data_IF_205251255416
#
_entry.id   IF_205251255416
#
_cell.length_a   1.000
_cell.length_b   1.000
_cell.length_c   1.000
_cell.angle_alpha   90.00
_cell.angle_beta   90.00
_cell.angle_gamma   90.00
#
_symmetry.space_group_name_H-M   'P 1'
#
loop_
_entity.id
_entity.type
_entity.pdbx_description
1 polymer ?
#
# COMPACT_ATOMS: atom_id res chain seq x y z
N UNK A 1 9.75 -5.87 1.04
CA UNK A 1 8.75 -5.38 0.47
C UNK A 1 8.23 -4.00 1.01
N UNK A 2 7.53 -2.95 0.14
CA UNK A 2 7.84 -1.67 -0.10
C UNK A 2 6.22 -1.41 -0.10
N UNK A 3 5.77 -0.51 0.48
CA UNK A 3 4.06 0.13 0.65
C UNK A 3 3.99 1.40 0.48
N UNK A 4 3.49 1.88 -0.43
CA UNK A 4 3.09 3.07 -0.61
C UNK A 4 2.00 3.73 -0.20
N UNK A 5 1.56 4.65 -0.21
CA UNK A 5 -0.05 5.61 0.27
C UNK A 5 0.09 5.85 -0.95
N UNK A 6 -0.90 5.82 -2.12
CA UNK A 6 -1.09 6.44 -3.18
C UNK A 6 -2.64 7.02 -3.51
N UNK A 7 -2.14 8.79 -4.14
CA UNK A 7 -3.91 8.88 -4.12
C UNK A 7 -4.11 8.54 -6.08
N UNK A 8 -5.41 8.02 -5.90
CA UNK A 8 -5.68 7.30 -7.43
C UNK A 8 -7.22 7.79 -7.71
N UNK A 9 -7.12 8.21 -9.47
CA UNK A 9 -8.39 8.13 -9.48
C UNK A 9 -9.83 7.05 -9.39
N UNK A 10 -10.59 7.53 -8.74
CA UNK A 10 -11.75 6.62 -8.64
C UNK A 10 -11.82 5.60 -9.61
N UNK A 11 -12.02 5.92 -10.85
CA UNK A 11 -12.07 5.67 -12.36
C UNK A 11 -10.87 4.58 -12.62
N UNK A 12 -9.90 4.93 -12.21
CA UNK A 12 -8.79 4.28 -12.63
C UNK A 12 -7.92 3.51 -11.60
N UNK A 13 -7.84 2.66 -11.04
CA UNK A 13 -7.00 2.24 -9.69
C UNK A 13 -5.85 2.00 -10.06
N UNK A 14 -5.48 1.61 -10.90
CA UNK A 14 -3.84 1.84 -12.00
C UNK A 14 -3.01 2.56 -12.00
N UNK A 15 -3.63 4.05 -11.97
CA UNK A 15 -2.75 5.51 -11.94
C UNK A 15 -2.80 5.91 -10.74
N UNK A 16 -1.84 6.03 -10.38
CA UNK A 16 -1.23 7.01 -9.62
C UNK A 16 -1.16 8.19 -10.45
N UNK A 17 -1.44 9.31 -9.40
CA UNK A 17 -1.37 10.47 -9.20
C UNK A 17 -0.34 11.17 -8.58
N UNK A 18 -0.63 10.57 -7.10
CA UNK A 18 0.27 11.05 -6.30
C UNK A 18 0.64 10.00 -5.53
N UNK A 19 2.10 10.18 -5.13
CA UNK A 19 2.70 9.08 -3.48
C UNK A 19 2.65 10.04 -2.72
N UNK A 20 1.74 9.71 -1.48
CA UNK A 20 1.88 10.97 0.09
C UNK A 20 3.06 10.05 0.57
N UNK A 21 4.02 8.96 0.51
CA UNK A 21 4.15 8.19 1.40
C UNK A 21 4.75 6.93 1.04
N UNK A 22 6.02 6.33 1.78
CA UNK A 22 6.75 4.67 1.91
C UNK A 22 6.62 4.38 3.07
N UNK A 23 6.67 3.00 2.96
CA UNK A 23 7.06 2.26 4.65
C UNK A 23 7.92 0.91 3.64
N UNK A 24 8.98 1.23 3.85
CA UNK A 24 9.82 -0.26 3.39
C UNK A 24 10.11 -1.29 4.49
N UNK A 25 9.87 -2.17 4.43
CA UNK A 25 9.23 -3.42 5.78
C UNK A 25 10.39 -4.35 5.03
N UNK A 26 11.44 -4.03 4.58
CA UNK A 26 12.87 -5.33 4.56
C UNK A 26 13.83 -5.10 5.88
N UNK A 27 14.10 -4.14 6.55
CA UNK A 27 14.14 -4.52 8.07
C UNK A 27 13.09 -4.82 8.91
N UNK A 28 11.70 -5.63 8.77
CA UNK A 28 11.07 -5.98 9.31
C UNK A 28 10.24 -7.27 8.69
N UNK A 29 10.53 -8.41 8.70
CA UNK A 29 10.58 -9.50 7.81
C UNK A 29 9.23 -10.43 8.94
N UNK A 30 9.21 -10.18 10.20
CA UNK A 30 8.01 -10.46 10.74
C UNK A 30 6.80 -10.12 10.11
N UNK A 31 7.13 -8.37 9.80
CA UNK A 31 5.51 -7.88 9.44
C UNK A 31 5.24 -7.99 8.39
N UNK A 32 6.40 -8.15 7.41
CA UNK A 32 6.10 -8.68 5.79
C UNK A 32 5.24 -9.40 5.69
N UNK A 33 5.18 -10.97 6.41
CA UNK A 33 5.17 -11.80 6.22
C UNK A 33 3.41 -11.56 6.60
N UNK A 34 2.74 -11.15 7.70
CA UNK A 34 1.89 -10.55 8.16
C UNK A 34 0.72 -9.92 6.94
N UNK A 35 1.60 -8.68 6.69
CA UNK A 35 0.90 -8.35 5.31
C UNK A 35 0.58 -8.90 4.58
N UNK A 36 1.55 -9.81 3.82
CA UNK A 36 1.26 -10.33 2.80
C UNK A 36 0.17 -11.28 2.91
N UNK A 37 -0.22 -11.93 3.82
CA UNK A 37 -1.61 -12.80 3.84
C UNK A 37 -2.62 -11.50 4.06
N UNK A 38 -2.54 -10.61 4.18
CA UNK A 38 -3.62 -9.58 4.60
C UNK A 38 -3.88 -9.16 3.20
N UNK A 39 -2.88 -8.77 2.48
CA UNK A 39 -2.82 -8.63 0.26
C UNK A 39 -3.12 -9.64 0.24
N UNK A 40 -2.95 -10.95 0.56
CA UNK A 40 -3.76 -12.39 -0.39
C UNK A 40 -5.00 -12.27 -0.14
N UNK A 41 -5.72 -11.78 0.95
CA UNK A 41 -7.01 -11.96 1.22
C UNK A 41 -8.06 -10.89 0.87
N UNK A 42 -7.17 -9.69 0.97
CA UNK A 42 -8.26 -8.19 0.94
C UNK A 42 -8.01 -7.26 -0.13
N UNK A 43 -6.76 -7.60 -1.11
CA UNK A 43 -6.35 -6.82 -2.43
C UNK A 43 -8.10 -6.80 -3.01
N UNK A 44 -8.08 -6.09 -3.86
CA UNK A 44 -9.23 -5.72 -4.58
C UNK A 44 -9.07 -6.39 -6.08
N UNK A 45 -9.71 -7.89 -6.00
CA UNK A 45 -9.61 -8.71 -7.21
C UNK A 45 -10.52 -8.10 -8.02
N UNK A 46 -10.70 -8.91 -9.18
CA UNK A 46 -9.67 -7.68 -10.12
C UNK A 46 -9.87 -6.55 -10.51
N UNK A 47 -9.34 -5.27 -9.83
CA UNK A 47 -8.22 -5.18 -10.88
C UNK A 47 -6.67 -5.67 -10.24
N UNK A 48 -6.80 -6.10 -9.05
CA UNK A 48 -5.67 -5.51 -8.58
C UNK A 48 -4.35 -6.86 -8.10
N UNK A 49 -4.00 -7.04 -9.59
CA UNK A 49 -2.14 -7.28 -9.39
C UNK A 49 -1.88 -6.83 -10.50
N UNK A 50 -0.72 -6.61 -10.87
CA UNK A 50 -0.29 -5.52 -11.70
C UNK A 50 1.37 -5.26 -11.70
N UNK A 51 2.00 -5.09 -12.91
CA UNK A 51 3.41 -4.66 -12.80
C UNK A 51 3.66 -3.13 -13.04
N UNK A 52 4.38 -2.33 -11.99
CA UNK A 52 4.48 -1.36 -12.02
C UNK A 52 6.04 -1.13 -12.02
N UNK A 53 6.61 -0.31 -12.65
CA UNK A 53 7.74 0.14 -12.53
C UNK A 53 7.57 1.79 -11.36
N UNK A 54 8.81 1.58 -10.63
CA UNK A 54 8.67 2.56 -9.25
C UNK A 54 10.18 2.63 -8.91
N UNK A 55 10.54 4.15 -8.98
CA UNK A 55 12.20 4.07 -8.39
C UNK A 55 12.70 3.07 -9.20
N UNK A 56 12.92 3.23 -10.50
CA UNK A 56 13.81 2.46 -11.31
C UNK A 56 14.13 0.96 -11.45
N UNK A 57 12.70 0.48 -10.30
CA UNK A 57 12.19 -0.59 -10.47
C UNK A 57 10.92 -1.33 -10.72
N UNK A 58 10.77 -2.43 -11.11
CA UNK A 58 9.78 -3.11 -11.72
C UNK A 58 9.36 -4.31 -10.19
N UNK A 59 8.37 -3.58 -9.72
CA UNK A 59 7.11 -3.95 -8.77
C UNK A 59 5.87 -4.86 -8.94
N UNK A 60 5.74 -6.42 -8.91
CA UNK A 60 4.33 -6.90 -8.43
C UNK A 60 3.56 -6.32 -7.35
N UNK A 61 2.49 -5.50 -7.64
CA UNK A 61 1.79 -4.08 -7.06
C UNK A 61 0.43 -5.22 -6.90
N UNK A 62 -0.10 -4.92 -5.64
CA UNK A 62 -1.65 -5.08 -5.46
C UNK A 62 -2.11 -3.83 -4.52
N UNK A 63 -3.54 -3.76 -4.81
CA UNK A 63 -4.14 -2.68 -4.10
C UNK A 63 -4.81 -3.35 -3.17
N UNK A 64 -4.64 -2.20 -2.31
CA UNK A 64 -6.06 -2.22 -0.77
C UNK A 64 -6.42 -0.82 -0.77
N UNK A 65 -7.51 -0.97 -0.50
CA UNK A 65 -8.63 0.00 0.00
C UNK A 65 -7.34 1.13 1.54
N UNK A 66 -7.06 1.99 1.24
CA UNK A 66 -6.05 2.87 2.46
C UNK A 66 -6.64 2.83 4.19
N UNK A 67 -8.42 3.15 4.01
CA UNK A 67 -8.78 3.09 5.15
C UNK A 67 -8.51 1.84 6.09
N UNK A 68 -8.94 1.10 4.97
CA UNK A 68 -9.17 -0.73 5.70
C UNK A 68 -7.76 -1.04 6.37
N UNK A 69 -6.62 -1.04 5.15
CA UNK A 69 -4.97 -0.91 5.63
C UNK A 69 -4.48 -0.72 7.06
N UNK A 70 -4.61 1.19 6.69
CA UNK A 70 -4.60 1.69 8.21
C UNK A 70 -5.11 1.07 9.30
N UNK A 71 -6.09 0.82 9.38
CA UNK A 71 -6.93 0.06 10.45
C UNK A 71 -6.22 -1.21 11.09
N UNK A 72 -6.26 -1.99 10.42
CA UNK A 72 -5.39 -3.05 10.29
C UNK A 72 -3.74 -2.60 10.87
N UNK A 73 -2.97 -1.81 10.45
CA UNK A 73 -1.85 -1.55 10.11
C UNK A 73 -1.44 -0.77 11.80
N UNK A 74 -2.74 -0.31 12.63
CA UNK A 74 -2.17 0.19 13.94
C UNK A 74 -2.13 -0.68 14.49
N UNK A 75 -2.65 -2.22 14.44
CA UNK A 75 -2.25 -3.19 15.39
C UNK A 75 -0.64 -3.23 15.86
N UNK A 76 -0.24 -2.90 14.83
CA UNK A 76 1.61 -2.48 15.14
C UNK A 76 2.40 -1.56 15.01
N UNK A 77 1.27 -0.43 15.72
CA UNK A 77 2.04 0.86 16.25
C UNK A 77 2.71 0.79 17.16
N UNK A 78 3.62 -0.01 17.90
CA UNK A 78 4.74 -0.09 18.30
C UNK A 78 5.47 -0.53 18.08
N UNK A 79 5.66 -0.52 17.07
CA UNK A 79 6.79 -0.86 15.72
C UNK A 79 7.21 1.06 15.48
N UNK A 80 8.15 1.53 15.54
CA UNK A 80 8.64 3.22 15.36
C UNK A 80 8.41 3.28 13.84
N UNK A 81 8.89 2.62 13.03
CA UNK A 81 8.58 3.04 11.54
C UNK A 81 7.25 2.76 11.04
N UNK A 82 6.02 2.28 11.89
CA UNK A 82 4.92 1.79 11.60
C UNK A 82 4.40 2.81 11.99
N UNK A 83 4.51 3.24 12.92
CA UNK A 83 3.83 4.34 14.01
C UNK A 83 4.30 5.61 13.06
N UNK A 84 5.19 6.34 12.71
CA UNK A 84 5.45 6.98 11.78
C UNK A 84 4.90 7.41 10.81
N UNK A 85 5.04 6.02 10.02
CA UNK A 85 4.06 6.10 8.74
C UNK A 85 3.09 6.21 8.88
N UNK A 86 2.24 5.56 9.95
CA UNK A 86 0.82 6.10 10.43
C UNK A 86 -0.17 7.32 10.99
N UNK A 87 1.25 8.28 11.43
CA UNK A 87 1.02 9.34 12.14
C UNK A 87 1.51 10.26 10.96
N UNK A 88 1.98 10.11 9.97
CA UNK A 88 2.31 11.20 9.00
C UNK A 88 1.58 10.82 8.20
N UNK A 89 0.75 9.90 7.80
CA UNK A 89 -0.28 9.64 6.69
C UNK A 89 -2.00 9.39 6.88
N UNK A 90 -2.32 9.03 8.35
CA UNK A 90 -3.77 8.73 8.78
C UNK A 90 -4.37 9.54 8.25
N UNK A 91 -4.52 10.80 8.67
CA UNK A 91 -5.31 11.73 8.26
C UNK A 91 -5.85 11.90 6.86
N UNK A 92 -4.59 12.35 6.25
CA UNK A 92 -5.01 12.00 4.73
C UNK A 92 -5.53 11.15 4.34
N UNK A 93 -5.58 9.62 4.78
CA UNK A 93 -6.71 8.69 4.02
C UNK A 93 -7.55 8.15 4.44
N UNK A 94 -7.86 9.02 5.65
CA UNK A 94 -9.00 8.81 6.33
C UNK A 94 -10.01 9.91 5.55
N UNK A 95 -9.13 11.37 5.09
CA UNK A 95 -9.69 12.21 4.69
C UNK A 95 -10.67 12.15 3.11
N UNK A 96 -9.84 11.47 2.40
CA UNK A 96 -9.93 11.31 0.94
C UNK A 96 -11.25 10.41 1.10
N UNK A 97 -11.85 10.06 1.97
CA UNK A 97 -13.10 9.59 1.48
C UNK A 97 -14.42 10.35 1.75
N UNK A 98 -14.43 11.41 1.68
CA UNK A 98 -15.05 12.61 2.62
C UNK A 98 -15.07 13.90 1.65
N UNK A 99 -14.06 14.21 0.87
CA UNK A 99 -13.18 15.39 0.40
C UNK A 99 -13.88 15.48 -0.84
N UNK A 100 -13.39 14.04 -1.64
CA UNK A 100 -13.52 14.07 -3.41
C UNK A 100 -13.72 12.71 -3.84
N UNK A 101 -15.08 12.62 -4.44
CA UNK A 101 -15.50 11.18 -4.56
C UNK A 101 -14.84 10.99 -6.14
N UNK A 102 -13.99 11.48 -6.72
CA UNK A 102 -13.41 11.08 -8.05
C UNK A 102 -12.26 11.14 -7.72
N UNK A 103 -11.75 11.26 -6.31
CA UNK A 103 -10.29 10.75 -5.73
C UNK A 103 -10.40 9.69 -5.23
N UNK A 104 -9.40 8.27 -4.91
CA UNK A 104 -9.05 7.58 -3.78
C UNK A 104 -8.00 7.62 -2.91
N UNK A 105 -7.78 7.40 -2.44
CA UNK A 105 -6.72 6.78 -1.42
C UNK A 105 -6.46 5.71 -0.72
N UNK A 106 -5.58 4.97 -1.70
CA UNK A 106 -5.11 3.53 -1.87
C UNK A 106 -4.06 3.62 -1.32
N UNK A 107 -3.63 1.98 -0.71
CA UNK A 107 -2.34 1.59 -0.60
C UNK A 107 -1.74 0.38 -1.93
N UNK A 108 -0.74 0.44 -2.16
CA UNK A 108 0.27 -0.35 -2.90
C UNK A 108 0.86 -1.35 -2.48
N UNK A 109 0.94 -2.49 -2.24
CA UNK A 109 2.13 -3.29 -1.73
C UNK A 109 2.95 -3.66 -2.86
N UNK A 110 4.03 -3.44 -3.01
CA UNK A 110 5.06 -3.87 -3.62
C UNK A 110 5.88 -4.76 -3.84
N UNK A 111 5.61 -6.10 -3.70
CA UNK A 111 6.41 -7.22 -3.61
C UNK A 111 7.44 -7.19 -4.82
N UNK A 112 9.00 -7.79 -4.74
CA UNK A 112 10.03 -7.26 -5.22
C UNK A 112 9.85 -8.77 -6.34
N UNK A 113 10.10 -8.98 -7.57
CA UNK A 113 10.19 -9.45 -8.53
C UNK A 113 10.63 -11.09 -7.51
N UNK A 114 10.18 -12.46 -7.46
CA UNK A 114 11.50 -13.26 -7.20
C UNK A 114 12.43 -13.45 -8.28
N UNK A 115 13.53 -13.45 -7.89
CA UNK A 115 14.66 -14.01 -8.91
C UNK A 115 14.10 -15.75 -9.54
N UNK A 116 14.16 -15.23 -10.57
CA UNK A 116 13.93 -16.24 -11.57
C UNK A 116 14.42 -17.43 -11.28
N UNK A 117 14.74 -18.12 -10.40
CA UNK A 117 14.94 -19.79 -9.96
C UNK A 117 14.68 -20.76 -11.62
N UNK A 118 15.27 -20.41 -12.25
CA UNK A 118 15.80 -21.55 -13.52
C UNK A 118 16.18 -22.49 -13.27
#
# INVERSE_FOLDING_TARGET
>A
MLITVELLPADNLRRSLLTLGELDLSPLPGLERVIECYTERFATLPPGMWYRQYQGQRWLTRSLPGPAFFLFLRRWRNIPEVRCFLESHERFVFASRQSVTEVRCNVWIHQPEEPWTA
#
